data_IF_565985688168
#
_entry.id   IF_565985688168
#
_cell.length_a   1.000
_cell.length_b   1.000
_cell.length_c   1.000
_cell.angle_alpha   90.00
_cell.angle_beta   90.00
_cell.angle_gamma   90.00
#
_symmetry.space_group_name_H-M   'P 1'
#
loop_
_entity.id
_entity.type
_entity.pdbx_description
1 polymer ?
#
# COMPACT_ATOMS: atom_id res chain seq x y z
N UNK A 1 51.28 11.88 31.37
CA UNK A 1 49.82 11.51 31.82
C UNK A 1 48.77 12.10 30.74
N UNK A 2 48.15 10.82 30.58
CA UNK A 2 47.66 11.10 29.39
C UNK A 2 46.11 11.99 29.62
N UNK A 3 45.81 13.35 28.79
CA UNK A 3 45.00 13.60 28.85
C UNK A 3 43.79 12.85 28.59
N UNK A 4 43.07 12.22 29.39
CA UNK A 4 41.56 11.24 28.46
C UNK A 4 40.75 12.48 27.75
N UNK A 5 40.30 12.07 26.55
CA UNK A 5 39.84 12.37 25.33
C UNK A 5 38.44 12.36 25.45
N UNK A 6 37.72 13.36 26.56
CA UNK A 6 36.22 13.05 26.73
C UNK A 6 35.68 13.21 25.09
N UNK A 7 35.13 11.96 24.45
CA UNK A 7 34.21 12.07 23.63
C UNK A 7 33.15 13.06 23.57
N UNK A 8 33.37 14.49 23.13
CA UNK A 8 32.61 15.71 23.12
C UNK A 8 31.55 14.95 21.97
N UNK A 9 30.38 14.26 22.03
CA UNK A 9 29.32 13.84 21.22
C UNK A 9 29.09 15.21 20.40
N UNK A 10 30.04 15.31 19.22
CA UNK A 10 29.96 16.10 18.08
C UNK A 10 28.06 16.51 17.93
N UNK A 11 27.23 16.90 18.21
CA UNK A 11 25.61 17.50 17.89
C UNK A 11 25.49 18.08 16.41
N UNK A 12 26.65 18.44 15.88
CA UNK A 12 26.82 18.85 14.81
C UNK A 12 26.41 17.52 13.67
N UNK A 13 26.43 16.03 14.03
CA UNK A 13 26.04 15.23 13.23
C UNK A 13 24.78 14.45 12.58
N UNK A 14 23.60 15.29 13.80
CA UNK A 14 22.49 14.73 13.87
C UNK A 14 21.54 16.35 13.88
N UNK A 15 20.45 15.33 13.01
CA UNK A 15 19.36 16.28 13.11
C UNK A 15 18.27 15.98 15.04
N UNK A 16 18.16 17.42 15.01
CA UNK A 16 17.33 17.16 16.00
C UNK A 16 16.59 16.52 16.57
N UNK A 17 16.03 15.64 17.53
CA UNK A 17 14.96 14.88 17.54
C UNK A 17 14.03 15.42 17.56
N UNK A 18 12.41 14.50 16.82
CA UNK A 18 11.34 15.44 16.49
C UNK A 18 10.48 14.84 17.73
N UNK A 19 9.83 16.20 17.95
CA UNK A 19 8.75 15.95 18.87
C UNK A 19 7.05 15.41 18.61
N UNK A 20 7.26 14.23 19.15
CA UNK A 20 5.82 14.03 18.15
C UNK A 20 4.67 14.10 19.42
N UNK A 21 3.87 14.61 18.69
CA UNK A 21 2.60 15.03 19.78
C UNK A 21 1.50 14.93 19.66
N UNK A 22 1.48 13.97 18.27
CA UNK A 22 -0.16 12.93 18.00
C UNK A 22 0.45 11.61 18.10
N UNK A 23 -0.03 11.12 19.37
CA UNK A 23 -0.13 9.57 19.28
C UNK A 23 -1.89 8.62 19.36
N UNK A 24 -1.51 7.86 18.14
CA UNK A 24 -2.71 7.20 18.27
C UNK A 24 -2.35 5.75 18.00
N UNK A 25 -3.28 4.48 18.66
CA UNK A 25 -3.01 3.31 18.52
C UNK A 25 -4.10 2.73 17.98
N UNK A 26 -3.70 1.76 16.86
CA UNK A 26 -4.76 1.15 15.56
C UNK A 26 -4.59 -0.28 16.29
N UNK A 27 -4.00 -0.80 17.38
CA UNK A 27 -4.28 -1.94 17.76
C UNK A 27 -5.69 -2.66 18.01
N UNK A 28 -6.06 -3.71 18.01
CA UNK A 28 -6.99 -4.09 17.62
C UNK A 28 -7.30 -4.61 19.04
N UNK A 29 -8.15 -4.44 20.31
CA UNK A 29 -8.41 -4.66 21.73
C UNK A 29 -8.26 -6.08 22.18
N UNK A 30 -8.66 -6.84 20.96
CA UNK A 30 -8.68 -8.25 21.58
C UNK A 30 -7.33 -8.83 21.58
N UNK A 31 -6.39 -8.00 20.56
CA UNK A 31 -5.33 -8.73 20.69
C UNK A 31 -4.23 -8.75 21.71
N UNK A 32 -4.02 -9.73 22.44
CA UNK A 32 -3.40 -10.04 23.46
C UNK A 32 -1.78 -10.88 22.83
N UNK A 33 -0.62 -9.58 23.30
CA UNK A 33 0.88 -10.37 22.27
C UNK A 33 1.63 -11.61 23.66
N UNK A 34 1.89 -12.33 23.26
CA UNK A 34 2.47 -13.33 24.17
C UNK A 34 3.94 -13.22 23.67
N UNK A 35 4.53 -12.37 22.94
CA UNK A 35 6.09 -12.50 22.65
C UNK A 35 6.15 -13.13 21.81
N UNK A 36 7.62 -13.93 22.01
CA UNK A 36 8.05 -15.13 21.72
C UNK A 36 7.99 -16.38 22.30
N UNK A 37 6.82 -17.36 21.81
CA UNK A 37 6.25 -18.01 22.90
C UNK A 37 6.61 -19.60 21.92
N UNK A 38 6.26 -20.75 22.05
CA UNK A 38 5.79 -22.00 21.54
C UNK A 38 4.62 -22.10 21.89
N UNK A 39 3.60 -22.31 21.02
CA UNK A 39 2.03 -22.14 21.60
C UNK A 39 1.51 -23.30 22.05
N UNK A 40 2.08 -24.58 20.82
CA UNK A 40 1.81 -26.29 20.72
C UNK A 40 2.39 -26.43 19.95
N UNK A 41 1.65 -27.98 19.21
CA UNK A 41 2.67 -28.84 18.95
C UNK A 41 1.73 -29.84 18.08
N UNK A 42 1.47 -30.41 17.52
CA UNK A 42 0.61 -31.80 16.97
C UNK A 42 2.09 -32.76 16.25
N UNK A 43 1.47 -34.19 16.55
CA UNK A 43 2.42 -35.00 16.13
C UNK A 43 1.53 -35.71 15.22
N UNK A 44 1.59 -36.39 14.69
CA UNK A 44 1.25 -37.40 13.11
C UNK A 44 1.15 -38.76 14.19
N UNK A 45 -0.20 -39.56 13.31
CA UNK A 45 -0.72 -40.74 13.89
C UNK A 45 0.27 -41.80 13.98
N UNK A 46 1.49 -42.05 13.61
CA UNK A 46 2.41 -42.72 13.26
C UNK A 46 3.65 -42.46 14.04
N UNK A 47 3.48 -41.12 15.13
CA UNK A 47 4.53 -40.43 15.70
C UNK A 47 5.87 -40.90 15.03
N UNK A 48 5.94 -40.22 13.93
CA UNK A 48 6.97 -39.96 13.21
C UNK A 48 7.29 -38.90 12.24
N UNK A 49 6.30 -37.54 12.79
CA UNK A 49 6.57 -36.33 12.58
C UNK A 49 5.79 -35.59 13.72
N UNK A 50 6.38 -34.83 13.76
CA UNK A 50 6.49 -33.46 14.64
C UNK A 50 6.09 -32.18 14.53
N UNK A 51 5.07 -31.17 14.54
CA UNK A 51 5.03 -29.93 14.34
C UNK A 51 4.77 -29.25 15.29
N UNK A 52 5.92 -28.05 15.24
CA UNK A 52 5.70 -26.85 16.85
C UNK A 52 5.61 -25.51 16.02
N UNK A 53 4.62 -25.08 17.15
CA UNK A 53 3.65 -24.06 16.74
C UNK A 53 4.15 -22.83 17.03
N UNK A 54 5.44 -22.20 17.17
CA UNK A 54 6.14 -20.54 17.33
C UNK A 54 5.01 -19.42 17.09
N UNK A 55 4.65 -18.94 18.13
CA UNK A 55 4.03 -17.97 17.95
C UNK A 55 5.16 -16.50 18.29
N UNK A 56 5.21 -15.47 17.23
CA UNK A 56 6.43 -14.39 17.83
C UNK A 56 5.14 -13.14 17.42
N UNK A 57 5.16 -12.32 18.16
CA UNK A 57 4.79 -10.66 18.16
C UNK A 57 5.99 -10.26 17.58
N UNK A 58 5.43 -9.87 16.13
CA UNK A 58 6.72 -9.02 15.64
C UNK A 58 6.27 -7.07 15.48
N UNK A 59 6.82 -6.04 16.18
CA UNK A 59 6.93 -4.55 15.92
C UNK A 59 7.14 -3.89 15.12
N UNK A 60 6.89 -3.25 14.06
CA UNK A 60 7.69 -2.71 13.51
C UNK A 60 7.73 -1.31 13.68
N UNK A 61 8.41 -0.24 13.72
CA UNK A 61 8.07 1.04 13.49
C UNK A 61 8.91 1.38 12.03
N UNK A 62 8.43 1.72 11.61
CA UNK A 62 8.18 2.81 9.75
C UNK A 62 8.44 3.92 10.15
N UNK A 63 9.61 4.66 9.75
CA UNK A 63 9.27 5.69 9.67
C UNK A 63 9.71 6.67 7.89
N UNK A 64 8.58 7.24 8.21
CA UNK A 64 8.19 7.74 6.72
C UNK A 64 9.17 9.02 5.99
N UNK A 65 9.84 9.84 6.95
CA UNK A 65 10.70 10.46 7.12
C UNK A 65 9.99 11.89 5.96
N UNK A 66 11.09 12.20 5.41
CA UNK A 66 10.23 13.12 4.23
C UNK A 66 9.25 12.91 3.41
N UNK A 67 8.77 11.74 3.65
CA UNK A 67 7.50 11.46 2.77
C UNK A 67 6.04 11.05 3.99
N UNK A 68 6.42 11.74 5.33
CA UNK A 68 5.41 11.91 5.82
C UNK A 68 3.88 12.41 5.85
N UNK A 69 4.21 13.64 4.61
CA UNK A 69 3.37 14.29 4.70
C UNK A 69 2.19 14.00 3.71
N UNK A 70 2.40 12.43 2.85
CA UNK A 70 1.60 11.65 1.92
C UNK A 70 0.90 10.96 2.88
N UNK A 71 1.52 10.42 3.99
CA UNK A 71 0.87 9.48 4.40
C UNK A 71 -0.15 10.20 5.75
N UNK A 72 -0.13 11.12 6.42
CA UNK A 72 -0.60 12.40 6.83
C UNK A 72 -1.67 13.15 6.02
N UNK A 73 -1.42 13.34 4.85
CA UNK A 73 -2.81 13.68 3.71
C UNK A 73 -4.14 12.13 3.61
N UNK A 74 -3.06 10.83 3.92
CA UNK A 74 -4.37 9.83 3.97
C UNK A 74 -5.08 10.15 4.98
N UNK A 75 -4.71 10.32 6.03
CA UNK A 75 -5.72 10.59 7.17
C UNK A 75 -6.69 11.47 6.96
N UNK A 76 -6.24 12.34 6.23
CA UNK A 76 -7.48 14.01 6.15
C UNK A 76 -7.80 13.05 5.07
N UNK A 77 -7.90 12.30 4.04
CA UNK A 77 -8.67 11.76 2.89
C UNK A 77 -8.10 12.97 1.73
N UNK A 78 -6.89 12.86 1.51
CA UNK A 78 -6.00 13.74 0.65
C UNK A 78 -5.02 12.94 -0.05
N UNK A 79 -4.79 13.02 -1.63
CA UNK A 79 -3.73 12.76 -1.99
C UNK A 79 -2.61 13.76 -2.29
N UNK A 80 -1.76 13.77 -1.32
CA UNK A 80 -0.51 14.45 -1.77
C UNK A 80 0.72 13.64 -2.62
N UNK A 81 1.06 14.89 -3.24
CA UNK A 81 2.10 14.62 -4.54
C UNK A 81 2.96 15.31 -4.28
N UNK A 82 3.96 15.18 -4.79
CA UNK A 82 5.14 16.03 -5.22
C UNK A 82 5.05 17.08 -6.31
N UNK A 83 5.57 18.12 -6.99
CA UNK A 83 5.90 18.95 -7.99
C UNK A 83 6.92 19.63 -8.00
N UNK A 84 8.05 19.35 -9.18
CA UNK A 84 9.06 20.10 -9.48
C UNK A 84 8.82 21.12 -10.07
N UNK A 85 9.26 22.46 -9.20
CA UNK A 85 9.10 23.71 -9.71
C UNK A 85 9.99 24.13 -11.21
N UNK A 86 11.20 23.18 -11.29
CA UNK A 86 11.72 23.06 -12.63
C UNK A 86 11.04 22.76 -13.70
N UNK A 87 10.66 21.81 -13.68
CA UNK A 87 10.39 20.76 -15.11
C UNK A 87 8.84 20.91 -14.68
N UNK A 88 8.46 20.99 -13.46
CA UNK A 88 6.60 21.11 -13.42
C UNK A 88 6.04 19.67 -13.45
N UNK A 89 6.63 18.34 -13.51
CA UNK A 89 6.95 17.12 -13.41
C UNK A 89 5.85 16.39 -12.04
N UNK A 90 5.03 15.58 -11.40
CA UNK A 90 4.31 15.33 -11.09
C UNK A 90 4.70 14.05 -10.14
N UNK A 91 4.48 13.68 -9.22
CA UNK A 91 4.78 12.13 -8.48
C UNK A 91 3.52 12.04 -7.73
N UNK A 92 3.04 11.00 -7.54
CA UNK A 92 2.70 9.98 -6.63
C UNK A 92 2.55 8.17 -6.92
N UNK A 93 3.13 8.19 -5.90
CA UNK A 93 4.40 8.04 -4.64
C UNK A 93 5.06 9.39 -5.37
N UNK A 94 5.34 10.15 -4.31
CA UNK A 94 5.90 11.11 -3.83
C UNK A 94 7.65 11.04 -3.53
N UNK A 95 8.21 12.05 -4.35
CA UNK A 95 9.73 12.18 -4.47
C UNK A 95 9.80 13.54 -3.91
N UNK A 96 11.05 13.56 -3.17
CA UNK A 96 11.16 14.90 -2.19
C UNK A 96 12.32 15.82 -3.33
N UNK A 97 12.67 15.01 -4.23
CA UNK A 97 13.82 15.70 -5.18
C UNK A 97 13.69 14.93 -6.49
N UNK A 98 13.45 15.71 -7.51
CA UNK A 98 13.40 15.61 -8.67
C UNK A 98 14.24 14.32 -9.39
N UNK A 99 14.04 13.90 -10.10
CA UNK A 99 14.88 12.68 -10.89
C UNK A 99 15.25 12.96 -12.47
N UNK A 100 15.11 13.93 -12.67
CA UNK A 100 14.87 14.59 -14.27
C UNK A 100 16.71 14.90 -13.82
N UNK A 101 17.83 14.28 -14.54
CA UNK A 101 19.03 14.79 -14.70
C UNK A 101 19.09 16.59 -14.72
N UNK A 102 18.31 16.73 -15.79
CA UNK A 102 18.65 18.34 -16.37
C UNK A 102 18.12 19.55 -14.84
N UNK A 103 17.22 18.71 -13.85
CA UNK A 103 16.87 19.02 -12.85
C UNK A 103 17.66 19.07 -11.64
N UNK A 104 18.79 18.32 -11.58
CA UNK A 104 20.15 18.47 -11.39
C UNK A 104 19.21 18.44 -9.19
N UNK A 105 18.49 16.71 -9.47
CA UNK A 105 18.11 16.86 -7.66
C UNK A 105 17.00 18.15 -7.31
N UNK A 106 16.31 18.96 -8.45
CA UNK A 106 16.21 20.39 -7.53
C UNK A 106 14.74 19.29 -6.56
N UNK A 107 14.56 20.09 -5.08
CA UNK A 107 13.70 19.72 -4.16
C UNK A 107 12.21 20.27 -4.42
N UNK A 108 11.68 19.34 -4.67
CA UNK A 108 9.92 19.57 -4.92
C UNK A 108 9.13 20.06 -4.06
N UNK A 109 8.04 20.42 -4.41
CA UNK A 109 7.19 21.32 -3.63
C UNK A 109 6.06 20.30 -3.13
N UNK A 110 5.13 20.80 -2.14
CA UNK A 110 3.70 19.60 -2.57
C UNK A 110 2.72 20.50 -2.73
N UNK A 111 1.65 19.73 -3.12
CA UNK A 111 0.90 19.71 -4.06
C UNK A 111 -0.06 18.82 -3.74
N UNK A 112 -1.52 19.08 -3.57
CA UNK A 112 -2.34 18.41 -3.38
C UNK A 112 -3.36 17.88 -4.56
N UNK A 113 -3.25 16.05 -5.14
CA UNK A 113 -3.60 15.86 -6.23
C UNK A 113 -4.70 15.59 -6.58
N UNK A 114 -5.98 15.50 -7.70
CA UNK A 114 -7.14 14.89 -7.90
C UNK A 114 -7.29 13.39 -7.31
N UNK A 115 -8.43 13.61 -7.38
CA UNK A 115 -8.99 11.95 -6.84
C UNK A 115 -9.42 11.34 -8.15
N UNK A 116 -9.13 11.77 -8.64
CA UNK A 116 -8.86 11.16 -10.32
C UNK A 116 -7.95 9.92 -10.64
N UNK A 117 -8.18 9.30 -11.39
CA UNK A 117 -7.04 8.48 -11.57
C UNK A 117 -7.31 7.71 -13.35
N UNK A 118 -6.25 6.86 -13.76
CA UNK A 118 -6.10 6.38 -15.08
C UNK A 118 -5.87 5.04 -14.95
N UNK A 119 -5.65 3.86 -15.15
CA UNK A 119 -5.39 2.72 -15.44
C UNK A 119 -4.12 3.11 -16.25
N UNK A 120 -2.97 2.18 -16.23
CA UNK A 120 -1.68 2.05 -16.62
C UNK A 120 -1.47 0.55 -17.17
N UNK A 121 -1.74 -0.01 -15.94
CA UNK A 121 -1.46 -1.73 -16.12
C UNK A 121 -2.33 -1.86 -14.83
N UNK A 122 -2.56 -3.29 -15.17
CA UNK A 122 -3.14 -4.15 -13.82
C UNK A 122 -3.14 -5.72 -13.99
N UNK A 123 -3.37 -6.81 -13.03
CA UNK A 123 -3.35 -8.14 -13.01
C UNK A 123 -4.20 -8.55 -11.98
N UNK A 124 -4.60 -9.84 -11.70
CA UNK A 124 -5.61 -10.78 -11.23
C UNK A 124 -4.24 -11.42 -10.44
N UNK A 125 -4.49 -10.90 -8.94
CA UNK A 125 -4.21 -12.27 -8.18
C UNK A 125 -5.30 -13.02 -7.78
N UNK A 126 -5.02 -14.66 -8.11
CA UNK A 126 -5.61 -15.53 -7.86
C UNK A 126 -5.21 -16.67 -6.72
N UNK A 127 -3.77 -15.85 -5.82
CA UNK A 127 -3.68 -16.71 -4.51
C UNK A 127 -2.85 -15.13 -4.10
N UNK A 128 -3.56 -15.48 -2.26
CA UNK A 128 -2.87 -14.67 -1.62
C UNK A 128 -2.45 -15.29 -0.36
N UNK A 129 -2.09 -14.52 0.73
CA UNK A 129 -1.94 -14.96 2.23
C UNK A 129 -2.70 -15.41 3.16
N UNK A 130 -3.07 -16.10 3.67
CA UNK A 130 -4.24 -16.96 4.59
C UNK A 130 -5.27 -15.84 5.00
N UNK A 131 -4.75 -14.46 5.26
CA UNK A 131 -6.17 -13.73 5.61
C UNK A 131 -6.80 -13.28 4.78
N UNK A 132 -6.17 -13.14 3.04
CA UNK A 132 -7.17 -12.36 2.21
C UNK A 132 -7.61 -13.40 0.96
N UNK A 133 -7.71 -14.47 1.59
CA UNK A 133 -8.48 -15.51 0.41
C UNK A 133 -9.41 -15.55 0.66
N UNK A 134 -10.53 -15.36 0.90
CA UNK A 134 -12.15 -15.07 1.27
C UNK A 134 -12.04 -13.65 0.21
N UNK A 135 -11.03 -12.99 0.14
CA UNK A 135 -11.22 -11.51 -1.03
C UNK A 135 -10.84 -12.04 -2.43
N UNK A 136 -10.30 -13.38 -2.95
CA UNK A 136 -9.70 -13.36 -3.78
C UNK A 136 -10.76 -13.89 -5.18
N UNK A 137 -10.66 -13.90 -6.50
CA UNK A 137 -9.61 -12.75 -6.68
C UNK A 137 -9.50 -11.51 -6.83
N UNK A 138 -8.11 -10.89 -6.11
CA UNK A 138 -8.44 -9.52 -6.26
C UNK A 138 -7.56 -8.93 -7.41
N UNK A 139 -8.30 -7.58 -7.67
CA UNK A 139 -7.77 -7.14 -9.17
C UNK A 139 -6.99 -5.68 -8.37
N UNK A 140 -5.41 -5.88 -8.95
CA UNK A 140 -4.04 -4.72 -8.50
C UNK A 140 -3.68 -4.42 -9.92
N UNK A 141 -3.97 -2.94 -9.63
CA UNK A 141 -3.87 -1.58 -10.43
C UNK A 141 -2.66 -1.18 -10.08
N UNK A 142 -1.74 -0.12 -11.54
CA UNK A 142 -1.19 0.67 -11.40
C UNK A 142 -1.73 1.72 -12.25
N UNK A 143 -2.14 2.74 -11.30
CA UNK A 143 -3.01 4.11 -12.15
C UNK A 143 -2.18 5.30 -12.00
N UNK A 144 -2.18 5.95 -13.18
CA UNK A 144 -2.18 7.48 -13.12
C UNK A 144 -2.80 8.13 -11.96
N UNK A 145 -1.96 8.91 -10.50
CA UNK A 145 -3.46 9.74 -10.41
C UNK A 145 -2.94 11.09 -10.62
N UNK A 146 -4.33 11.70 -11.55
CA UNK A 146 -4.49 13.19 -11.92
C UNK A 146 -3.20 13.24 -13.07
N UNK A 147 -2.11 14.31 -13.03
CA UNK A 147 -0.94 14.46 -13.86
C UNK A 147 0.29 13.75 -13.54
N UNK A 148 0.26 13.13 -12.79
CA UNK A 148 1.62 12.35 -11.90
C UNK A 148 2.05 11.44 -13.38
N UNK A 149 3.55 11.57 -12.83
CA UNK A 149 4.59 10.91 -14.36
C UNK A 149 4.87 9.24 -13.84
N UNK A 150 4.03 8.98 -12.68
CA UNK A 150 4.30 7.68 -12.06
C UNK A 150 3.05 7.02 -11.72
N UNK A 151 2.83 5.68 -11.60
CA UNK A 151 2.13 5.00 -11.52
C UNK A 151 1.89 5.06 -9.76
N UNK A 152 0.36 4.73 -9.01
CA UNK A 152 0.77 4.10 -7.80
C UNK A 152 0.10 3.00 -8.19
N UNK A 153 0.34 1.98 -7.24
CA UNK A 153 -0.44 0.32 -7.52
C UNK A 153 -1.37 0.61 -5.82
N UNK A 154 -2.20 -0.06 -6.44
CA UNK A 154 -3.49 -0.75 -5.49
C UNK A 154 -4.42 -0.93 -5.54
N UNK A 155 -5.47 -1.68 -5.13
CA UNK A 155 -6.69 -2.26 -5.48
C UNK A 155 -7.51 -1.99 -6.61
N UNK A 156 -8.35 -2.44 -7.17
CA UNK A 156 -9.38 -2.07 -7.76
C UNK A 156 -10.64 -3.00 -7.99
N UNK A 157 -11.93 -2.00 -7.24
CA UNK A 157 -12.94 -2.53 -6.61
C UNK A 157 -13.70 -2.10 -7.51
N UNK A 158 -14.93 -2.72 -7.31
CA UNK A 158 -16.50 -3.17 -8.10
C UNK A 158 -16.21 -3.02 -9.65
N UNK A 159 -15.47 -3.74 -10.10
CA UNK A 159 -15.37 -4.63 -10.89
C UNK A 159 -15.05 -6.34 -11.37
N UNK A 160 -15.63 -6.70 -12.57
CA UNK A 160 -15.05 -7.99 -12.84
C UNK A 160 -13.74 -7.97 -13.13
N UNK A 161 -12.65 -8.81 -12.66
CA UNK A 161 -11.57 -9.05 -13.18
C UNK A 161 -11.23 -9.06 -15.17
N UNK A 162 -12.20 -9.81 -15.70
CA UNK A 162 -12.46 -9.52 -17.18
C UNK A 162 -13.04 -8.43 -17.73
N UNK A 163 -12.96 -6.64 -17.34
CA UNK A 163 -13.70 -6.07 -17.61
C UNK A 163 -12.54 -4.85 -17.65
N UNK A 164 -11.59 -4.99 -16.75
CA UNK A 164 -10.60 -4.01 -16.44
C UNK A 164 -10.09 -4.14 -17.95
N UNK A 165 -9.78 -2.16 -18.51
CA UNK A 165 -8.66 -1.87 -19.33
C UNK A 165 -8.23 -0.99 -19.74
N UNK A 166 -6.88 -0.88 -19.99
CA UNK A 166 -6.32 -0.22 -20.26
C UNK A 166 -6.49 1.07 -20.54
N UNK A 167 -6.08 2.19 -19.59
CA UNK A 167 -6.81 3.81 -20.07
C UNK A 167 -8.08 3.81 -19.31
N UNK A 168 -8.77 3.21 -18.49
CA UNK A 168 -9.85 3.38 -18.05
C UNK A 168 -9.94 3.88 -16.85
N UNK A 169 -10.94 5.11 -17.22
CA UNK A 169 -10.75 6.56 -16.03
C UNK A 169 -11.37 5.55 -14.63
N UNK A 170 -10.68 6.43 -13.72
CA UNK A 170 -10.75 5.96 -12.06
C UNK A 170 -11.49 6.83 -11.33
N UNK A 171 -12.01 6.40 -10.31
CA UNK A 171 -12.21 7.63 -8.98
C UNK A 171 -10.91 6.71 -7.80
N UNK A 172 -10.85 7.48 -6.42
CA UNK A 172 -10.35 7.44 -5.21
C UNK A 172 -11.34 7.25 -4.20
N UNK A 173 -11.41 6.50 -3.54
CA UNK A 173 -12.45 6.25 -2.90
C UNK A 173 -11.72 6.03 -1.54
N UNK A 174 -11.66 6.72 -0.63
CA UNK A 174 -11.17 6.45 1.19
C UNK A 174 -12.36 5.77 1.86
N UNK A 175 -12.09 5.05 2.98
CA UNK A 175 -12.42 4.36 3.79
C UNK A 175 -12.92 5.71 4.67
N UNK A 176 -13.95 5.30 5.54
CA UNK A 176 -14.56 6.28 6.39
C UNK A 176 -13.40 6.94 6.81
N UNK A 177 -13.42 8.41 7.55
CA UNK A 177 -12.55 9.01 8.49
C UNK A 177 -11.88 7.99 9.61
N UNK A 178 -12.86 7.50 10.44
CA UNK A 178 -12.44 6.86 12.01
C UNK A 178 -11.57 5.61 11.42
N UNK A 179 -11.80 4.90 10.47
CA UNK A 179 -10.70 4.18 9.97
C UNK A 179 -9.82 3.99 9.34
N UNK A 180 -9.23 5.37 9.01
CA UNK A 180 -8.01 5.65 8.23
C UNK A 180 -6.63 5.62 9.48
N UNK A 181 -5.70 5.03 8.97
CA UNK A 181 -4.31 4.78 9.68
C UNK A 181 -3.23 5.16 9.15
N UNK A 182 -3.36 6.17 7.88
CA UNK A 182 -2.26 6.57 7.44
C UNK A 182 -1.49 5.85 6.69
N UNK A 183 -2.35 4.77 5.80
CA UNK A 183 -1.45 3.91 4.92
C UNK A 183 -2.47 3.78 3.85
N UNK A 184 -1.18 3.21 2.54
CA UNK A 184 -1.93 3.15 1.05
C UNK A 184 -3.11 2.64 0.93
N UNK A 185 -3.75 1.50 2.19
CA UNK A 185 -4.97 0.68 2.36
C UNK A 185 -6.13 1.02 2.79
N UNK A 186 -5.59 3.07 3.20
CA UNK A 186 -7.03 4.09 3.76
C UNK A 186 -8.13 3.97 1.96
N UNK A 187 -7.50 4.17 1.27
CA UNK A 187 -8.33 4.22 -0.05
C UNK A 187 -7.56 3.34 -1.37
N UNK A 188 -8.63 2.93 -1.95
CA UNK A 188 -8.88 2.27 -3.54
C UNK A 188 -9.39 2.60 -3.99
N UNK A 189 -9.12 2.35 -5.34
CA UNK A 189 -9.60 2.75 -6.68
C UNK A 189 -11.04 1.73 -7.24
N UNK A 190 -11.69 2.73 -7.72
CA UNK A 190 -12.70 2.42 -8.45
C UNK A 190 -13.36 2.91 -9.91
N UNK A 191 -13.70 2.37 -10.71
CA UNK A 191 -14.21 2.36 -12.27
C UNK A 191 -15.38 4.14 -12.02
N UNK A 192 -15.37 5.26 -13.01
CA UNK A 192 -16.19 6.38 -12.48
C UNK A 192 -17.31 5.50 -13.21
N UNK A 193 -18.64 6.62 -12.41
CA UNK A 193 -19.80 5.81 -12.89
C UNK A 193 -20.13 5.98 -13.83
N UNK A 194 -19.65 6.66 -15.16
CA UNK A 194 -19.97 6.92 -16.51
C UNK A 194 -19.48 5.86 -17.08
N UNK A 195 -18.51 5.51 -16.84
CA UNK A 195 -17.44 4.65 -17.66
C UNK A 195 -18.20 2.86 -17.83
N UNK A 196 -18.44 2.32 -19.28
CA UNK A 196 -18.75 0.86 -19.45
C UNK A 196 -17.51 0.16 -19.82
N UNK A 197 -17.64 -0.82 -19.25
CA UNK A 197 -16.57 -1.74 -20.16
C UNK A 197 -16.84 -2.20 -22.03
N UNK A 198 -15.66 -2.64 -22.66
CA UNK A 198 -16.08 -2.63 -23.69
C UNK A 198 -16.81 -4.52 -24.17
N UNK A 199 -17.70 -4.29 -25.05
CA UNK A 199 -18.47 -5.46 -24.94
C UNK A 199 -17.45 -7.20 -24.84
N UNK A 200 -17.94 -8.17 -24.14
CA UNK A 200 -16.89 -9.55 -24.28
C UNK A 200 -16.09 -9.66 -25.71
N UNK A 201 -14.90 -10.09 -25.91
CA UNK A 201 -14.09 -10.19 -26.61
C UNK A 201 -13.45 -11.69 -26.11
N UNK A 202 -12.87 -12.49 -26.96
CA UNK A 202 -11.50 -13.57 -26.77
C UNK A 202 -11.35 -13.37 -25.67
N UNK A 203 -10.22 -12.11 -25.28
CA UNK A 203 -9.63 -12.04 -24.26
C UNK A 203 -9.77 -12.46 -23.27
N UNK A 204 -11.26 -11.04 -23.08
CA UNK A 204 -12.15 -11.19 -22.00
C UNK A 204 -12.77 -12.91 -21.49
N UNK A 205 -13.43 -13.44 -22.13
CA UNK A 205 -13.71 -14.22 -21.91
C UNK A 205 -12.37 -15.69 -21.69
N UNK A 206 -11.10 -15.73 -22.13
CA UNK A 206 -10.60 -16.18 -21.91
C UNK A 206 -9.54 -15.67 -19.99
N UNK A 207 -9.86 -14.51 -19.92
CA UNK A 207 -9.60 -13.94 -18.20
C UNK A 207 -11.05 -14.54 -17.29
N UNK A 208 -11.98 -14.29 -17.89
CA UNK A 208 -13.12 -14.89 -17.05
C UNK A 208 -12.73 -16.66 -16.57
N UNK A 209 -12.49 -17.17 -17.65
CA UNK A 209 -12.11 -18.89 -17.57
C UNK A 209 -10.80 -19.29 -16.71
N UNK A 210 -10.33 -18.64 -16.74
CA UNK A 210 -9.37 -18.16 -15.92
C UNK A 210 -9.37 -18.07 -14.22
N UNK A 211 -10.04 -17.08 -14.12
CA UNK A 211 -10.21 -16.64 -12.97
C UNK A 211 -11.88 -17.34 -11.71
N UNK A 212 -12.42 -18.24 -12.81
CA UNK A 212 -14.05 -18.57 -12.55
C UNK A 212 -13.42 -19.73 -11.19
N UNK A 213 -12.53 -20.59 -11.77
CA UNK A 213 -12.21 -21.69 -10.69
C UNK A 213 -11.36 -21.39 -9.29
N UNK A 214 -10.93 -19.88 -9.22
CA UNK A 214 -10.42 -19.13 -8.25
C UNK A 214 -11.91 -19.03 -7.45
N UNK A 215 -12.80 -18.14 -7.94
CA UNK A 215 -14.35 -18.22 -7.14
C UNK A 215 -14.77 -19.40 -6.92
N UNK A 216 -14.25 -20.56 -7.85
CA UNK A 216 -15.40 -21.34 -7.01
C UNK A 216 -14.70 -22.34 -5.90
N UNK A 217 -13.36 -21.55 -5.62
CA UNK A 217 -12.61 -22.59 -4.76
C UNK A 217 -12.85 -21.61 -3.38
N UNK A 218 -12.84 -20.02 -3.47
CA UNK A 218 -13.13 -19.62 -2.34
C UNK A 218 -14.14 -19.37 -1.68
N UNK A 219 -15.21 -20.39 -2.41
CA UNK A 219 -16.57 -20.77 -2.06
C UNK A 219 -16.26 -22.02 -0.75
N UNK A 220 -15.16 -22.53 -1.03
CA UNK A 220 -15.00 -23.62 -0.42
C UNK A 220 -14.23 -23.49 1.09
N UNK A 221 -13.98 -22.43 0.78
CA UNK A 221 -13.16 -22.09 2.43
C UNK A 221 -14.10 -21.55 3.39
N UNK A 222 -13.79 -22.78 4.49
CA UNK A 222 -14.95 -22.61 5.86
C UNK A 222 -14.24 -21.24 6.46
#
# INVERSE_FOLDING_TARGET
MMKGMLVTKRKEKFADPPNFTEKKDYRPADVKETGLSFVGHEISEDRTVMNQFLHYDQLYTIRHGWNSRFFIGLLDGKIMGTRCPKCGDSWVPVRTHCWNLDCNLQRTEWVEMPLTAKVHTWTVAGWSGRSSLKRLPIVLVYAFIGTSKVAMANELHGIHPWEVEFGMPLKIVFKPKEQRVGAVTDFHFEPVDFWKPSPMNQEKQRIKDLVTPVYEWVKTIK
#
